data_IF_740759455228
#
_entry.id   IF_740759455228
#
_cell.length_a   1.000
_cell.length_b   1.000
_cell.length_c   1.000
_cell.angle_alpha   90.00
_cell.angle_beta   90.00
_cell.angle_gamma   90.00
#
_symmetry.space_group_name_H-M   'P 1'
#
loop_
_entity.id
_entity.type
_entity.pdbx_description
1 polymer ?
#
# COMPACT_ATOMS: atom_id res chain seq x y z
N UNK A 1 -36.48 -20.95 14.93
CA UNK A 1 -35.34 -21.20 14.44
C UNK A 1 -34.29 -20.31 15.05
N UNK A 2 -32.78 -20.67 15.86
CA UNK A 2 -32.53 -19.95 16.74
C UNK A 2 -30.86 -19.91 15.33
N UNK A 3 -30.35 -18.67 15.04
CA UNK A 3 -29.12 -18.42 14.45
C UNK A 3 -28.02 -18.64 15.20
N UNK A 4 -28.10 -18.05 16.31
CA UNK A 4 -26.77 -17.77 17.21
C UNK A 4 -27.51 -17.35 18.76
N UNK A 5 -26.30 -18.42 19.53
CA UNK A 5 -26.40 -18.20 20.97
C UNK A 5 -25.44 -17.38 21.83
N UNK A 6 -24.78 -16.82 23.15
CA UNK A 6 -23.87 -16.48 23.83
C UNK A 6 -23.06 -17.74 24.41
N UNK A 7 -22.33 -17.69 24.43
CA UNK A 7 -21.52 -19.14 25.26
C UNK A 7 -22.17 -19.20 26.87
N UNK A 8 -21.77 -17.75 27.24
CA UNK A 8 -22.24 -17.53 28.56
C UNK A 8 -23.57 -16.60 29.21
N UNK A 9 -23.78 -16.61 30.03
CA UNK A 9 -25.28 -16.01 29.79
C UNK A 9 -25.15 -14.66 30.53
N UNK A 10 -25.39 -13.93 29.67
CA UNK A 10 -25.04 -12.30 29.91
C UNK A 10 -25.40 -11.69 31.06
N UNK A 11 -24.76 -10.66 31.33
CA UNK A 11 -25.18 -10.09 32.89
C UNK A 11 -26.65 -9.34 31.96
N UNK A 12 -27.81 -9.20 33.43
CA UNK A 12 -28.64 -8.90 33.23
C UNK A 12 -28.90 -7.33 32.89
N UNK A 13 -27.79 -6.51 32.86
CA UNK A 13 -27.73 -4.73 32.86
C UNK A 13 -27.25 -5.03 31.57
N UNK A 14 -27.19 -5.84 30.49
CA UNK A 14 -26.22 -5.64 29.34
C UNK A 14 -27.46 -5.81 28.14
N UNK A 15 -27.90 -4.50 27.67
CA UNK A 15 -28.78 -4.30 26.08
C UNK A 15 -27.99 -4.59 24.92
N UNK A 16 -28.14 -5.55 23.80
CA UNK A 16 -27.65 -6.28 23.04
C UNK A 16 -28.90 -5.08 22.30
N UNK A 17 -27.65 -4.62 20.90
CA UNK A 17 -28.30 -3.80 19.71
C UNK A 17 -27.80 -4.68 18.26
N UNK A 18 -28.40 -4.67 17.51
CA UNK A 18 -27.85 -5.34 16.45
C UNK A 18 -28.31 -4.07 15.16
N UNK A 19 -27.01 -3.34 14.74
CA UNK A 19 -26.92 -2.01 13.36
C UNK A 19 -26.67 -3.35 12.41
N UNK A 20 -26.93 -2.81 11.01
CA UNK A 20 -26.78 -2.73 9.87
C UNK A 20 -27.65 -3.89 9.11
N UNK A 21 -28.48 -5.23 10.08
CA UNK A 21 -29.35 -5.86 9.51
C UNK A 21 -30.79 -5.83 10.06
N UNK A 22 -31.72 -5.68 8.84
CA UNK A 22 -33.15 -5.80 9.18
C UNK A 22 -33.57 -7.29 8.98
N UNK A 23 -32.82 -8.03 8.80
CA UNK A 23 -33.50 -9.25 8.47
C UNK A 23 -32.86 -10.28 9.90
N UNK A 24 -32.44 -9.86 10.75
CA UNK A 24 -31.81 -10.38 12.05
C UNK A 24 -32.39 -9.40 13.43
N UNK A 25 -32.84 -9.57 14.74
CA UNK A 25 -32.59 -9.21 15.62
C UNK A 25 -32.43 -10.12 17.23
N UNK A 26 -32.08 -9.72 18.09
CA UNK A 26 -31.55 -10.26 19.41
C UNK A 26 -32.08 -9.79 20.17
N UNK A 27 -32.58 -10.75 21.01
CA UNK A 27 -33.16 -10.92 22.87
C UNK A 27 -32.28 -9.99 23.05
N UNK A 28 -33.27 -8.65 23.61
CA UNK A 28 -32.93 -7.71 24.90
C UNK A 28 -31.55 -8.11 26.11
N UNK A 29 -32.17 -9.25 26.15
CA UNK A 29 -31.69 -10.13 27.58
C UNK A 29 -30.63 -10.85 27.39
N UNK A 30 -30.77 -11.61 26.87
CA UNK A 30 -30.33 -12.93 26.66
C UNK A 30 -29.21 -13.24 25.31
N UNK A 31 -29.05 -12.37 24.82
CA UNK A 31 -28.35 -11.70 23.37
C UNK A 31 -28.09 -12.90 22.61
N UNK A 32 -29.84 -13.90 22.14
CA UNK A 32 -29.81 -14.55 21.04
C UNK A 32 -30.37 -13.60 19.82
N UNK A 33 -29.48 -14.16 18.77
CA UNK A 33 -29.53 -13.66 17.04
C UNK A 33 -30.55 -14.73 16.57
N UNK A 34 -31.76 -14.07 16.11
CA UNK A 34 -32.82 -15.06 15.73
C UNK A 34 -33.17 -13.80 14.01
N UNK A 35 -33.55 -14.72 13.00
CA UNK A 35 -34.08 -14.15 11.80
C UNK A 35 -35.55 -13.58 12.30
N UNK A 36 -35.59 -12.46 12.39
CA UNK A 36 -37.23 -11.38 12.56
C UNK A 36 -37.80 -11.11 11.14
N UNK A 37 -37.03 -11.52 10.22
CA UNK A 37 -37.70 -10.75 8.59
C UNK A 37 -37.04 -12.09 7.49
N UNK A 38 -37.80 -13.16 7.62
CA UNK A 38 -37.30 -14.31 6.58
C UNK A 38 -37.71 -13.41 4.88
N UNK A 39 -38.20 -12.42 4.51
CA UNK A 39 -38.47 -12.28 3.38
C UNK A 39 -37.22 -11.35 3.11
N UNK A 40 -36.72 -10.55 4.24
CA UNK A 40 -35.43 -9.75 4.49
C UNK A 40 -34.32 -10.20 4.06
N UNK A 41 -34.39 -11.61 5.22
CA UNK A 41 -32.68 -12.42 4.46
C UNK A 41 -33.13 -13.22 3.67
N UNK A 42 -33.91 -13.52 3.07
CA UNK A 42 -34.41 -13.93 1.50
C UNK A 42 -33.73 -13.13 0.42
N UNK A 43 -34.22 -11.47 0.53
CA UNK A 43 -34.20 -10.51 -0.38
C UNK A 43 -32.72 -9.47 0.08
N UNK A 44 -32.06 -9.65 0.46
CA UNK A 44 -31.17 -9.26 1.01
C UNK A 44 -30.34 -10.18 0.56
N UNK A 45 -29.07 -10.00 -0.33
CA UNK A 45 -28.35 -10.35 -1.41
C UNK A 45 -27.24 -11.05 0.14
N UNK A 46 -26.58 -11.82 -0.54
CA UNK A 46 -25.66 -12.69 0.23
C UNK A 46 -24.43 -12.13 0.15
N UNK A 47 -24.44 -10.84 -0.33
CA UNK A 47 -22.93 -10.36 -0.35
C UNK A 47 -23.45 -9.38 1.61
N UNK A 48 -22.07 -10.58 2.25
CA UNK A 48 -21.35 -10.11 3.29
C UNK A 48 -20.79 -9.05 2.48
N UNK A 49 -20.70 -7.50 3.34
CA UNK A 49 -20.39 -6.65 2.48
C UNK A 49 -18.89 -7.03 2.20
N UNK A 50 -18.74 -7.33 0.86
CA UNK A 50 -17.57 -7.34 -0.20
C UNK A 50 -17.61 -5.80 -0.41
N UNK A 51 -18.40 -5.01 -0.28
CA UNK A 51 -18.33 -3.31 -1.01
C UNK A 51 -17.98 -2.34 -0.22
N UNK A 52 -17.60 -2.88 0.80
CA UNK A 52 -17.35 -1.76 2.23
C UNK A 52 -15.67 -1.57 1.83
N UNK A 53 -14.96 -2.92 1.35
CA UNK A 53 -13.19 -2.63 1.62
C UNK A 53 -13.23 -2.90 0.02
N UNK A 54 -13.87 -3.09 -0.98
CA UNK A 54 -12.93 -2.72 -2.30
C UNK A 54 -13.55 -1.42 -2.92
N UNK A 55 -12.18 -0.67 -2.49
CA UNK A 55 -12.33 0.68 -3.11
C UNK A 55 -11.56 1.41 -3.29
N UNK A 56 -10.95 1.90 -1.61
CA UNK A 56 -10.30 2.47 -0.95
C UNK A 56 -9.27 2.08 0.13
N UNK A 57 -8.16 2.14 0.48
CA UNK A 57 -7.34 1.97 1.35
C UNK A 57 -7.08 3.26 2.12
N UNK A 58 -6.45 3.63 3.55
CA UNK A 58 -6.35 5.05 4.07
C UNK A 58 -4.22 4.66 4.29
N UNK A 59 -4.05 5.34 3.51
CA UNK A 59 -2.28 5.14 3.31
C UNK A 59 -1.82 5.75 4.64
N UNK A 60 -1.00 4.88 5.10
CA UNK A 60 0.03 5.31 6.57
C UNK A 60 1.11 5.76 5.76
N UNK A 61 1.94 6.90 6.19
CA UNK A 61 2.99 7.33 5.98
C UNK A 61 4.45 7.33 7.06
N UNK A 62 5.19 6.81 6.88
CA UNK A 62 6.45 7.06 7.57
C UNK A 62 7.31 8.01 7.31
N UNK A 63 7.08 9.55 8.10
CA UNK A 63 7.60 10.66 8.21
C UNK A 63 8.85 10.32 8.90
N UNK A 64 9.57 9.62 9.93
CA UNK A 64 10.42 9.42 10.55
C UNK A 64 11.92 9.34 9.38
N UNK A 65 11.57 8.27 8.11
CA UNK A 65 12.61 8.40 7.02
C UNK A 65 13.25 9.06 6.77
N UNK A 66 12.50 10.59 6.41
CA UNK A 66 13.41 11.84 5.91
C UNK A 66 14.28 12.36 6.27
N UNK A 67 14.56 12.13 7.67
CA UNK A 67 16.07 12.25 8.34
C UNK A 67 16.92 11.40 7.94
N UNK A 68 17.78 12.28 7.18
CA UNK A 68 18.63 11.34 6.06
C UNK A 68 20.04 11.27 7.01
N UNK A 69 19.89 10.28 8.20
CA UNK A 69 20.93 10.62 9.03
C UNK A 69 21.51 8.58 7.98
N UNK A 70 22.46 8.93 7.22
CA UNK A 70 23.00 7.32 6.90
C UNK A 70 22.34 6.34 6.44
N UNK A 71 21.80 6.28 4.92
CA UNK A 71 21.43 5.18 4.57
C UNK A 71 21.08 4.30 4.78
N UNK A 72 20.74 3.58 5.75
CA UNK A 72 20.37 2.60 6.13
C UNK A 72 18.82 2.80 6.63
N UNK A 73 18.14 1.53 5.89
CA UNK A 73 16.70 1.34 5.96
C UNK A 73 16.11 0.79 6.81
N UNK A 74 15.82 1.41 8.20
CA UNK A 74 15.94 2.11 9.76
C UNK A 74 14.18 0.35 9.37
N UNK A 75 14.81 -0.35 10.19
CA UNK A 75 12.99 -1.36 10.97
C UNK A 75 12.09 -0.45 11.64
N UNK A 76 11.02 -0.48 11.48
CA UNK A 76 10.04 0.58 12.28
C UNK A 76 8.52 0.31 12.79
N UNK A 77 8.23 0.09 13.82
CA UNK A 77 6.49 -0.14 14.07
C UNK A 77 5.66 0.51 12.89
N UNK A 78 6.32 2.00 12.86
CA UNK A 78 5.39 3.03 11.66
C UNK A 78 5.38 2.50 10.25
N UNK A 79 5.95 1.25 10.06
CA UNK A 79 6.29 1.53 8.65
C UNK A 79 5.19 1.59 7.59
N UNK A 80 5.13 2.43 6.53
CA UNK A 80 4.18 2.49 5.54
C UNK A 80 3.45 1.86 4.88
N UNK A 81 2.35 1.47 4.70
CA UNK A 81 1.49 0.79 4.24
C UNK A 81 0.09 1.27 3.92
N UNK A 82 -0.76 -0.04 3.03
CA UNK A 82 -2.24 0.60 2.77
C UNK A 82 -2.94 -0.25 3.82
N UNK A 83 -3.68 0.36 4.04
CA UNK A 83 -4.94 -0.65 4.89
C UNK A 83 -6.06 0.05 5.09
N UNK A 84 -7.19 -0.70 5.43
CA UNK A 84 -8.39 -0.45 5.23
C UNK A 84 -9.23 0.66 6.02
N UNK A 85 -8.69 0.70 7.74
CA UNK A 85 -8.84 1.49 8.60
C UNK A 85 -7.94 1.93 9.21
N UNK A 86 -6.87 2.74 9.59
CA UNK A 86 -5.60 2.48 10.42
C UNK A 86 -5.61 3.00 11.93
N UNK A 87 -7.43 2.58 12.58
CA UNK A 87 -7.79 2.57 13.77
C UNK A 87 -7.26 0.98 14.20
N UNK A 88 -7.59 0.09 13.34
CA UNK A 88 -7.73 -1.30 13.32
C UNK A 88 -6.74 -1.81 12.35
N UNK A 89 -6.38 -1.35 11.73
CA UNK A 89 -5.30 -2.65 10.61
C UNK A 89 -4.45 -0.80 10.43
N UNK A 90 -3.01 -1.39 10.40
CA UNK A 90 -2.43 -2.87 10.89
C UNK A 90 -2.34 -1.68 13.31
N UNK A 91 -3.06 -2.71 13.85
CA UNK A 91 -2.93 -2.28 15.23
C UNK A 91 -2.30 -3.48 15.99
N UNK A 92 -1.69 -4.74 15.42
CA UNK A 92 -0.99 -5.71 15.96
C UNK A 92 -1.98 -6.22 16.62
N UNK A 93 -3.66 -6.47 16.43
CA UNK A 93 -4.15 -7.28 17.04
C UNK A 93 -5.01 -8.11 15.77
N UNK A 94 -4.53 -9.21 15.79
CA UNK A 94 -5.43 -9.95 14.90
C UNK A 94 -6.51 -10.53 15.44
N UNK A 95 -7.56 -9.91 15.08
CA UNK A 95 -9.06 -9.97 16.08
C UNK A 95 -9.92 -11.00 15.29
N UNK A 96 -11.27 -11.42 16.06
CA UNK A 96 -12.19 -12.25 15.61
C UNK A 96 -12.01 -12.27 14.03
N UNK A 97 -12.43 -10.95 13.59
CA UNK A 97 -13.31 -10.54 12.38
C UNK A 97 -12.15 -10.89 11.11
N UNK A 98 -10.78 -10.60 11.81
CA UNK A 98 -9.18 -10.68 11.00
C UNK A 98 -9.18 -12.18 10.82
N UNK A 99 -9.44 -12.57 11.77
CA UNK A 99 -9.03 -14.31 12.09
C UNK A 99 -9.91 -14.76 10.77
N UNK A 100 -11.29 -14.79 10.62
CA UNK A 100 -12.12 -15.33 10.03
C UNK A 100 -12.06 -15.03 8.07
N UNK A 101 -11.44 -13.59 8.32
CA UNK A 101 -11.50 -12.81 7.01
C UNK A 101 -10.06 -12.63 6.72
N UNK A 102 -8.93 -14.00 6.68
CA UNK A 102 -7.72 -12.93 6.50
C UNK A 102 -7.02 -12.22 5.88
N UNK A 103 -7.79 -11.95 4.83
CA UNK A 103 -7.39 -10.46 3.55
C UNK A 103 -8.00 -9.42 3.97
N UNK A 104 -8.85 -9.92 5.37
CA UNK A 104 -9.24 -8.26 6.03
C UNK A 104 -7.88 -7.01 6.29
N UNK A 105 -7.19 -7.77 6.97
CA UNK A 105 -6.43 -7.35 7.73
C UNK A 105 -4.72 -8.16 7.45
N UNK A 106 -4.22 -8.50 6.46
CA UNK A 106 -3.25 -9.72 6.20
C UNK A 106 -1.58 -8.98 7.47
N UNK A 107 -1.67 -7.63 7.51
CA UNK A 107 -0.57 -6.86 7.90
C UNK A 107 -0.86 -7.57 9.28
N UNK A 108 -1.70 -7.92 10.19
CA UNK A 108 -1.80 -8.47 11.70
C UNK A 108 -1.82 -9.40 11.98
N UNK A 109 -2.23 -10.50 10.78
CA UNK A 109 -2.47 -11.97 11.07
C UNK A 109 -1.86 -13.05 10.19
N UNK A 110 -0.91 -12.37 9.25
CA UNK A 110 -0.15 -12.92 9.11
C UNK A 110 1.08 -13.86 9.88
N UNK A 111 0.95 -15.12 9.36
CA UNK A 111 2.34 -15.66 10.27
C UNK A 111 3.42 -15.66 9.62
N UNK A 112 4.62 -15.99 10.77
CA UNK A 112 6.32 -15.80 10.99
C UNK A 112 6.65 -15.93 9.38
N UNK A 113 6.42 -17.42 9.00
CA UNK A 113 6.61 -18.04 7.45
C UNK A 113 6.37 -17.16 5.88
N UNK A 114 5.46 -15.86 6.23
CA UNK A 114 4.27 -15.62 4.99
C UNK A 114 5.08 -14.12 5.58
N UNK A 115 6.30 -14.03 6.27
CA UNK A 115 6.63 -12.35 6.20
C UNK A 115 8.13 -12.44 6.15
N UNK A 116 8.23 -11.45 4.66
CA UNK A 116 9.90 -11.03 4.18
C UNK A 116 10.02 -10.29 4.69
N UNK A 117 11.18 -9.21 5.08
CA UNK A 117 11.80 -8.26 5.76
C UNK A 117 11.37 -8.17 6.67
N UNK A 118 10.31 -8.24 7.71
CA UNK A 118 9.74 -7.87 8.61
C UNK A 118 10.11 -8.35 9.88
N UNK A 119 9.55 -7.71 11.00
CA UNK A 119 9.61 -8.58 12.14
C UNK A 119 8.44 -9.23 12.49
N UNK A 120 8.14 -10.37 12.98
CA UNK A 120 6.86 -10.73 13.46
C UNK A 120 6.56 -10.33 14.74
N UNK A 121 5.25 -10.04 15.67
CA UNK A 121 4.68 -9.65 16.79
C UNK A 121 4.99 -10.97 17.74
N UNK A 122 5.39 -10.31 18.85
CA UNK A 122 5.21 -11.12 20.11
C UNK A 122 4.22 -12.79 20.05
N UNK A 123 3.39 -12.58 19.48
CA UNK A 123 1.74 -13.07 19.25
C UNK A 123 2.24 -14.22 18.68
N UNK A 124 3.40 -14.00 17.61
CA UNK A 124 3.45 -14.94 16.48
C UNK A 124 2.85 -14.77 15.18
N UNK A 125 2.05 -13.84 15.35
CA UNK A 125 1.20 -13.15 14.24
C UNK A 125 1.51 -11.56 13.71
N UNK A 126 1.29 -11.19 12.75
CA UNK A 126 1.37 -9.74 12.32
C UNK A 126 2.80 -9.15 11.94
N UNK A 127 2.94 -8.08 11.22
CA UNK A 127 4.07 -7.64 11.57
C UNK A 127 4.35 -6.25 12.51
N UNK A 128 5.10 -7.10 13.41
CA UNK A 128 5.76 -6.07 14.47
C UNK A 128 6.26 -4.50 14.15
N UNK A 129 7.06 -4.81 13.17
CA UNK A 129 7.89 -3.57 12.37
C UNK A 129 8.99 -4.13 10.85
N UNK A 130 8.58 -3.13 10.09
CA UNK A 130 8.72 -3.83 8.52
C UNK A 130 9.65 -2.65 8.24
N UNK A 131 10.77 -2.90 7.42
CA UNK A 131 11.14 -2.14 6.44
C UNK A 131 10.92 -1.76 5.27
N UNK A 132 10.70 -0.24 5.74
CA UNK A 132 9.91 0.68 4.66
C UNK A 132 8.44 0.42 4.11
N UNK A 133 8.20 0.40 3.28
CA UNK A 133 6.87 -0.19 2.80
C UNK A 133 6.76 -1.45 2.88
N UNK A 134 5.39 -1.98 3.96
CA UNK A 134 5.14 -3.32 3.48
C UNK A 134 4.11 -3.38 2.43
N UNK A 135 3.87 -4.72 1.97
CA UNK A 135 3.02 -4.95 1.28
C UNK A 135 2.63 -6.71 1.07
N UNK A 136 1.67 -6.75 1.43
CA UNK A 136 0.62 -8.41 1.58
C UNK A 136 0.20 -8.76 0.12
N UNK A 137 0.08 -10.45 -0.55
CA UNK A 137 -0.71 -10.45 -1.96
C UNK A 137 -1.69 -10.79 -1.23
N UNK A 138 -2.08 -12.04 -1.75
CA UNK A 138 -3.76 -12.40 -2.03
C UNK A 138 -3.64 -13.59 -1.59
N UNK A 139 -2.21 -14.23 -1.28
CA UNK A 139 -1.79 -15.12 -0.83
C UNK A 139 -0.90 -15.27 0.57
N UNK A 140 -1.61 -14.00 1.18
CA UNK A 140 -1.75 -13.89 2.27
C UNK A 140 0.09 -13.61 2.70
N UNK A 141 0.88 -13.62 1.44
CA UNK A 141 2.58 -13.28 2.29
C UNK A 141 3.07 -11.90 2.02
N UNK A 142 3.10 -11.24 2.94
CA UNK A 142 3.75 -10.26 3.51
C UNK A 142 5.08 -9.83 2.61
N UNK A 143 5.54 -8.77 2.45
CA UNK A 143 7.33 -8.51 2.33
C UNK A 143 6.80 -6.58 2.47
N UNK A 144 8.23 -6.46 2.84
CA UNK A 144 8.61 -5.21 3.98
C UNK A 144 9.94 -4.81 2.90
N UNK A 145 10.18 -3.84 2.12
CA UNK A 145 10.68 -3.46 1.31
C UNK A 145 11.04 -3.05 0.55
N UNK A 146 11.96 -2.11 -0.92
CA UNK A 146 12.06 -1.52 -2.00
C UNK A 146 11.11 -2.80 -2.65
N UNK A 147 10.99 -3.86 -3.36
CA UNK A 147 10.59 -5.36 -3.68
C UNK A 147 9.29 -5.51 -3.42
N UNK A 148 8.94 -4.87 -2.84
CA UNK A 148 6.94 -4.63 -1.96
C UNK A 148 6.00 -4.34 -3.13
N UNK A 149 6.79 -3.62 -4.04
CA UNK A 149 6.05 -2.61 -5.23
C UNK A 149 5.85 -3.13 -6.65
N UNK A 150 6.87 -4.42 -6.68
CA UNK A 150 7.39 -4.88 -7.92
C UNK A 150 6.38 -6.63 -8.13
N UNK A 151 5.49 -6.55 -7.58
CA UNK A 151 4.93 -8.16 -7.43
C UNK A 151 3.49 -7.90 -8.41
N UNK A 152 3.02 -6.48 -8.36
CA UNK A 152 2.30 -6.59 -9.38
C UNK A 152 2.05 -6.40 -10.60
N UNK A 153 3.05 -6.78 -11.66
CA UNK A 153 3.40 -6.60 -12.40
C UNK A 153 4.28 -8.10 -12.96
N UNK A 154 3.88 -8.99 -13.74
CA UNK A 154 4.26 -10.06 -14.49
C UNK A 154 4.73 -11.28 -14.14
N UNK A 155 4.09 -12.21 -14.05
CA UNK A 155 4.19 -14.38 -14.32
C UNK A 155 5.52 -14.07 -15.49
N UNK A 156 6.93 -14.34 -15.25
CA UNK A 156 7.67 -15.27 -15.63
C UNK A 156 8.53 -16.06 -14.40
N UNK A 157 8.73 -17.26 -14.87
CA UNK A 157 9.88 -17.86 -14.25
C UNK A 157 11.30 -17.73 -14.16
N UNK A 158 11.90 -17.86 -12.88
CA UNK A 158 13.50 -18.29 -12.52
C UNK A 158 14.79 -17.09 -12.82
N UNK A 159 15.08 -17.35 -11.66
CA UNK A 159 16.91 -18.20 -11.83
C UNK A 159 17.37 -17.15 -10.45
N UNK A 160 18.10 -18.14 -9.66
CA UNK A 160 18.72 -18.04 -8.49
C UNK A 160 20.41 -17.39 -9.46
N UNK A 161 20.54 -16.18 -8.78
CA UNK A 161 22.14 -16.32 -8.17
C UNK A 161 22.28 -14.77 -7.13
N UNK A 162 23.58 -15.10 -6.60
CA UNK A 162 24.52 -14.24 -5.63
C UNK A 162 24.89 -13.61 -6.59
N UNK A 163 25.28 -12.44 -5.98
CA UNK A 163 26.97 -11.81 -5.73
C UNK A 163 26.84 -10.13 -5.40
N UNK A 164 26.41 -9.15 -4.19
CA UNK A 164 27.23 -8.20 -4.52
C UNK A 164 28.01 -7.42 -4.81
N UNK A 165 29.11 -7.72 -5.36
CA UNK A 165 30.04 -6.29 -5.44
C UNK A 165 30.28 -5.63 -7.07
N UNK A 166 30.31 -4.28 -6.46
CA UNK A 166 31.18 -3.18 -7.26
C UNK A 166 30.14 -2.64 -8.46
N UNK A 167 30.15 -1.53 -7.99
CA UNK A 167 29.67 0.19 -8.15
C UNK A 167 30.17 0.30 -9.85
N UNK A 168 29.03 0.67 -10.53
CA UNK A 168 29.49 2.14 -11.31
C UNK A 168 27.82 2.72 -11.81
N UNK A 169 27.78 3.77 -11.41
CA UNK A 169 26.96 4.83 -12.22
C UNK A 169 26.61 4.46 -13.63
N UNK A 170 24.98 4.39 -13.53
CA UNK A 170 24.13 4.73 -14.73
C UNK A 170 22.94 4.81 -14.11
N UNK A 171 22.37 6.30 -14.31
CA UNK A 171 21.01 6.81 -14.62
C UNK A 171 20.00 5.69 -15.43
N UNK A 172 18.76 5.36 -14.54
CA UNK A 172 18.07 5.17 -15.31
C UNK A 172 17.21 5.89 -16.45
N UNK A 173 16.80 5.23 -17.94
CA UNK A 173 15.36 6.05 -18.70
C UNK A 173 14.73 5.00 -18.56
N UNK A 174 13.22 4.72 -17.84
CA UNK A 174 11.96 3.97 -18.05
C UNK A 174 11.28 5.48 -17.70
N UNK A 175 10.53 5.70 -19.36
CA UNK A 175 8.98 6.56 -19.45
C UNK A 175 7.85 6.07 -18.65
N UNK A 176 7.04 6.97 -17.96
CA UNK A 176 6.08 6.78 -18.34
C UNK A 176 5.17 8.74 -18.22
N UNK A 177 4.23 9.09 -19.12
CA UNK A 177 3.79 10.01 -19.00
C UNK A 177 2.68 10.41 -17.57
N UNK A 178 3.01 11.80 -17.03
CA UNK A 178 1.50 12.63 -16.77
C UNK A 178 1.97 13.25 -15.46
N UNK A 179 2.33 14.38 -15.70
CA UNK A 179 1.14 15.55 -14.42
C UNK A 179 2.59 16.56 -14.90
N UNK A 180 1.66 17.64 -15.42
CA UNK A 180 2.28 19.24 -15.78
C UNK A 180 2.27 19.70 -14.26
N UNK A 181 3.54 20.05 -13.53
CA UNK A 181 3.64 20.92 -12.68
C UNK A 181 5.06 21.80 -13.41
N UNK A 182 5.02 23.03 -13.75
CA UNK A 182 5.29 24.20 -13.69
C UNK A 182 5.92 24.66 -12.05
N UNK A 183 7.55 24.06 -12.20
CA UNK A 183 8.68 25.32 -11.61
C UNK A 183 9.76 25.04 -11.92
N UNK A 184 10.29 26.02 -12.12
CA UNK A 184 11.81 26.59 -12.46
C UNK A 184 12.82 25.48 -12.22
N UNK A 185 13.35 24.84 -13.06
CA UNK A 185 14.53 24.08 -13.10
C UNK A 185 15.51 24.26 -14.48
N UNK A 186 16.86 24.67 -13.79
CA UNK A 186 17.78 24.52 -15.06
C UNK A 186 17.43 23.92 -16.48
N UNK A 187 17.27 24.76 -17.99
CA UNK A 187 17.77 23.85 -18.99
C UNK A 187 18.71 23.35 -18.92
N UNK A 188 18.44 21.78 -19.27
CA UNK A 188 19.45 20.66 -19.73
C UNK A 188 20.53 20.76 -20.34
N UNK A 189 21.83 20.18 -20.67
CA UNK A 189 22.63 20.31 -21.51
C UNK A 189 22.29 19.92 -23.17
N UNK A 190 20.76 19.75 -23.46
CA UNK A 190 20.33 19.85 -24.73
C UNK A 190 19.64 21.06 -25.17
N UNK A 191 19.55 21.81 -24.64
CA UNK A 191 19.19 23.33 -24.41
C UNK A 191 20.16 23.91 -25.08
N UNK A 192 21.72 24.37 -23.97
CA UNK A 192 23.00 25.00 -24.03
C UNK A 192 23.31 24.94 -25.77
N UNK A 193 22.87 23.71 -25.81
CA UNK A 193 23.48 23.10 -27.76
C UNK A 193 22.94 23.91 -28.76
N UNK A 194 21.68 24.00 -28.38
CA UNK A 194 20.70 25.23 -29.90
C UNK A 194 21.09 26.07 -29.57
N UNK A 195 21.41 27.14 -28.18
CA UNK A 195 21.58 28.56 -28.49
C UNK A 195 23.15 28.91 -28.62
N UNK A 196 23.97 27.80 -28.45
CA UNK A 196 25.41 27.94 -28.67
C UNK A 196 25.46 28.17 -30.57
N UNK A 197 24.70 26.91 -31.10
CA UNK A 197 24.36 26.60 -32.44
C UNK A 197 24.13 27.61 -33.23
N UNK A 198 22.84 28.14 -32.83
CA UNK A 198 22.34 29.48 -33.57
C UNK A 198 23.17 30.75 -33.12
N UNK A 199 23.73 31.06 -32.02
CA UNK A 199 24.68 32.01 -31.59
C UNK A 199 25.87 32.05 -32.87
N UNK A 200 26.42 30.75 -33.15
CA UNK A 200 27.81 30.44 -33.78
C UNK A 200 27.04 30.55 -35.30
N UNK A 201 26.17 30.35 -35.93
CA UNK A 201 25.67 30.36 -37.32
C UNK A 201 25.49 32.28 -37.70
N UNK A 202 24.90 32.46 -36.95
CA UNK A 202 24.70 33.95 -36.89
C UNK A 202 26.09 35.34 -37.32
N UNK A 203 27.22 34.56 -36.43
CA UNK A 203 28.20 35.25 -36.33
C UNK A 203 29.09 34.71 -37.49
N UNK A 204 28.98 33.77 -38.08
CA UNK A 204 29.49 32.80 -39.82
C UNK A 204 28.80 33.96 -40.52
N UNK A 205 27.57 34.10 -40.39
CA UNK A 205 27.01 34.79 -42.00
C UNK A 205 27.36 35.95 -41.64
N UNK A 206 27.17 36.71 -40.56
CA UNK A 206 27.80 37.98 -40.65
C UNK A 206 29.71 38.38 -40.96
N UNK A 207 29.74 37.78 -39.87
CA UNK A 207 31.72 37.79 -40.72
C UNK A 207 31.97 37.44 -42.55
N UNK A 208 30.93 36.14 -42.93
CA UNK A 208 31.25 35.83 -44.15
C UNK A 208 30.71 37.29 -45.10
N UNK A 209 29.58 37.81 -44.60
CA UNK A 209 29.15 39.08 -45.82
C UNK A 209 29.62 39.94 -45.32
N UNK A 210 30.58 40.48 -44.56
CA UNK A 210 31.59 41.50 -44.34
C UNK A 210 32.90 41.26 -45.15
N UNK A 211 33.43 39.98 -45.51
CA UNK A 211 34.43 39.35 -46.35
C UNK A 211 33.90 39.70 -47.74
N UNK A 212 32.70 39.16 -47.96
CA UNK A 212 32.25 39.01 -49.17
C UNK A 212 31.86 40.74 -49.61
N UNK A 213 31.35 41.71 -48.64
CA UNK A 213 31.46 42.93 -48.91
C UNK A 213 32.74 43.49 -49.22
N UNK A 214 34.24 42.68 -49.01
CA UNK A 214 35.21 43.38 -48.86
C UNK A 214 35.99 43.44 -50.43
N UNK A 215 34.98 42.25 -50.89
CA UNK A 215 35.91 41.71 -52.39
C UNK A 215 35.08 42.56 -53.16
#
# INVERSE_FOLDING_TARGET
MRVAKPTAKPDPSITFILHGSGAFSVTRWDGIVYVSNETKLRSEPDTVHKDSFVGRCVWRSNNKGNNRTNGIAQMSEYYPTCSPDLTYCPDNECDELERIHPRICPQDCAVESDILFGHVNPSGRGIKSGLRTCVCNNELQCSCGYDAFRQQGNDVPLAKEERFRKSRDRKNEILVSGARKGSSGQCGPTCMMGVIGASLFVLIVIVGSLITWRY
#
